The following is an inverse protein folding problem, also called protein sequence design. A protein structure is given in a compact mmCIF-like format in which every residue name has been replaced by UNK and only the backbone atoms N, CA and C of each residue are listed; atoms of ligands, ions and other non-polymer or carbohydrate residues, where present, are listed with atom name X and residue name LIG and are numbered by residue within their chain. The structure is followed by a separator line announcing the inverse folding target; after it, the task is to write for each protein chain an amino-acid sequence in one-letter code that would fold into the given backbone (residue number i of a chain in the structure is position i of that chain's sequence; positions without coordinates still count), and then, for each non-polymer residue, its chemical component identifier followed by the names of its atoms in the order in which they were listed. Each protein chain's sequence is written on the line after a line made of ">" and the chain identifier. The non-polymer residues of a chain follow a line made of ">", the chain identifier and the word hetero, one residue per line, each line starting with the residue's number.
data_IF_635824297245
#
_entry.id   IF_635824297245
#
_cell.length_a   1.000
_cell.length_b   1.000
_cell.length_c   1.000
_cell.angle_alpha   90.00
_cell.angle_beta   90.00
_cell.angle_gamma   90.00
#
_symmetry.space_group_name_H-M   'P 1'
#
loop_
_entity.id
_entity.type
_entity.pdbx_description
1 polymer ?
#
# COMPACT_ATOMS: atom_id res chain seq x y z
N UNK A 1 -17.32 18.91 -5.14
CA UNK A 1 -16.51 18.43 -6.51
C UNK A 1 -15.72 17.46 -6.07
N UNK A 2 -16.03 16.38 -5.75
CA UNK A 2 -14.53 15.13 -5.60
C UNK A 2 -13.75 15.07 -6.30
N UNK A 3 -12.96 15.99 -6.43
CA UNK A 3 -11.95 15.76 -7.15
C UNK A 3 -11.88 14.19 -7.52
N UNK A 4 -11.68 13.46 -8.72
CA UNK A 4 -11.64 12.04 -8.57
C UNK A 4 -10.48 11.43 -8.36
N UNK A 5 -10.42 11.01 -7.12
CA UNK A 5 -9.45 10.27 -6.07
C UNK A 5 -8.87 8.91 -7.33
N UNK A 6 -8.56 9.08 -8.05
CA UNK A 6 -8.44 7.93 -9.08
C UNK A 6 -6.71 7.88 -9.10
N UNK A 7 -6.25 6.62 -8.45
CA UNK A 7 -4.94 6.40 -8.41
C UNK A 7 -4.67 5.30 -10.22
N UNK A 8 -3.74 5.71 -10.77
CA UNK A 8 -3.72 4.89 -12.26
C UNK A 8 -2.19 4.34 -11.96
N UNK A 9 -2.11 2.70 -12.05
CA UNK A 9 -1.00 1.76 -12.11
C UNK A 9 -0.80 1.51 -13.04
N UNK A 10 -0.01 1.80 -13.73
CA UNK A 10 0.95 1.18 -14.79
C UNK A 10 1.66 0.10 -14.84
N UNK A 11 0.95 -1.41 -15.50
CA UNK A 11 0.83 -2.86 -14.94
C UNK A 11 2.87 -2.94 -15.01
N UNK A 12 3.27 -1.96 -16.51
CA UNK A 12 4.45 -2.33 -17.09
C UNK A 12 5.61 -1.95 -16.08
N UNK A 13 5.56 -0.74 -14.98
CA UNK A 13 5.96 -0.32 -13.84
C UNK A 13 6.58 -2.32 -12.92
N UNK A 14 5.70 -3.08 -12.92
CA UNK A 14 5.88 -4.03 -12.30
C UNK A 14 7.61 -4.84 -12.73
N UNK A 15 7.75 -4.69 -13.50
CA UNK A 15 9.31 -5.27 -14.19
C UNK A 15 10.26 -3.89 -13.88
N UNK A 16 10.01 -3.36 -13.53
CA UNK A 16 11.34 -2.04 -13.13
C UNK A 16 11.70 -2.47 -12.11
N UNK A 17 12.99 -1.80 -12.12
CA UNK A 17 14.11 -1.72 -10.63
C UNK A 17 13.10 -1.05 -9.69
N UNK A 18 13.68 -1.34 -8.23
CA UNK A 18 12.85 -0.81 -6.90
C UNK A 18 13.02 0.81 -6.88
N UNK A 19 14.16 1.08 -7.66
CA UNK A 19 13.87 2.79 -7.54
C UNK A 19 13.37 3.36 -8.38
N UNK A 20 12.88 2.92 -10.09
CA UNK A 20 12.23 3.19 -10.48
C UNK A 20 10.41 3.16 -10.59
N UNK A 21 10.36 1.76 -9.65
CA UNK A 21 9.19 2.02 -8.70
C UNK A 21 8.49 2.87 -7.39
N UNK A 22 9.32 3.07 -6.70
CA UNK A 22 9.61 4.29 -5.66
C UNK A 22 9.54 5.57 -6.21
N UNK A 23 10.32 5.92 -7.19
CA UNK A 23 9.76 7.27 -7.91
C UNK A 23 8.50 7.28 -8.56
N UNK A 24 8.05 6.38 -9.73
CA UNK A 24 6.61 6.69 -10.00
C UNK A 24 5.82 6.50 -8.42
N UNK A 25 5.38 5.97 -7.31
CA UNK A 25 4.77 5.82 -6.36
C UNK A 25 4.72 7.50 -6.03
N UNK A 26 6.18 7.82 -5.33
CA UNK A 26 6.08 9.35 -4.71
C UNK A 26 6.12 10.53 -5.54
N UNK A 27 5.92 10.11 -7.03
CA UNK A 27 5.27 11.13 -7.76
C UNK A 27 3.55 11.43 -7.94
N UNK A 28 3.09 9.97 -7.82
CA UNK A 28 1.74 9.75 -7.42
C UNK A 28 1.60 10.12 -6.22
N UNK A 29 2.42 10.02 -5.33
CA UNK A 29 1.68 10.60 -4.15
C UNK A 29 1.73 12.00 -3.58
N UNK A 30 2.89 12.62 -4.31
CA UNK A 30 2.93 14.02 -4.34
C UNK A 30 1.32 14.92 -5.42
N UNK A 31 1.06 14.06 -6.08
CA UNK A 31 0.17 14.63 -6.28
C UNK A 31 -1.39 14.94 -6.13
N UNK A 32 -1.32 14.09 -5.17
CA UNK A 32 -2.01 14.05 -3.91
C UNK A 32 -2.23 14.74 -2.72
N UNK A 33 -0.98 15.47 -2.66
CA UNK A 33 -0.64 16.44 -1.69
C UNK A 33 0.41 15.90 -0.58
N UNK A 34 0.94 14.75 -0.45
CA UNK A 34 1.49 14.19 0.49
C UNK A 34 3.42 14.89 0.24
N UNK A 35 3.56 15.11 1.49
CA UNK A 35 5.07 16.00 1.50
C UNK A 35 6.38 15.11 1.56
N UNK A 36 7.42 15.58 1.25
CA UNK A 36 8.55 14.75 0.90
C UNK A 36 8.77 13.88 2.33
N UNK A 37 8.85 14.71 3.94
CA UNK A 37 9.03 14.27 5.07
C UNK A 37 7.64 13.30 5.30
N UNK A 38 6.34 13.05 4.74
CA UNK A 38 5.81 11.90 4.91
C UNK A 38 6.31 10.94 4.06
N UNK A 39 6.75 10.98 3.14
CA UNK A 39 7.37 10.28 2.40
C UNK A 39 9.03 9.26 2.43
N UNK A 40 9.55 10.39 3.48
CA UNK A 40 10.59 9.76 4.32
C UNK A 40 10.50 8.71 5.29
N UNK A 41 9.40 9.28 6.20
CA UNK A 41 8.59 8.79 7.23
C UNK A 41 8.62 7.24 6.41
N UNK A 42 7.75 6.83 5.39
CA UNK A 42 7.32 5.20 5.08
C UNK A 42 8.54 4.75 4.62
N UNK A 43 10.10 5.05 5.00
CA UNK A 43 11.34 4.24 5.31
C UNK A 43 11.31 3.68 6.46
N UNK A 44 11.01 4.45 7.09
CA UNK A 44 11.17 4.23 8.98
C UNK A 44 10.13 2.95 9.01
N UNK A 45 8.89 3.02 8.66
CA UNK A 45 8.05 1.97 9.06
C UNK A 45 8.05 0.72 8.31
N UNK A 46 8.71 0.36 6.95
CA UNK A 46 9.33 -0.35 5.83
C UNK A 46 10.45 -1.17 7.24
N UNK A 47 11.26 -0.42 7.68
CA UNK A 47 12.73 -0.62 8.57
C UNK A 47 12.13 -1.51 9.52
N UNK A 48 10.79 -0.90 10.09
CA UNK A 48 9.87 -1.68 11.50
C UNK A 48 9.30 -2.87 11.23
N UNK A 49 8.82 -3.14 9.69
CA UNK A 49 8.64 -4.11 9.01
C UNK A 49 9.53 -5.59 8.93
N UNK A 50 10.76 -4.97 8.45
CA UNK A 50 12.16 -5.72 8.41
C UNK A 50 12.80 -6.41 9.52
N UNK A 51 12.72 -5.43 10.40
CA UNK A 51 13.19 -5.76 11.83
C UNK A 51 12.76 -6.72 12.82
N UNK A 52 11.36 -6.95 12.59
CA UNK A 52 10.49 -8.01 12.72
C UNK A 52 9.67 -8.63 12.38
N UNK A 53 10.53 -9.10 10.97
CA UNK A 53 9.84 -9.73 9.98
C UNK A 53 8.66 -9.83 9.93
N UNK A 54 7.67 -8.60 9.71
CA UNK A 54 6.27 -8.53 9.23
C UNK A 54 5.66 -8.06 8.43
N UNK A 55 6.94 -8.52 6.72
CA UNK A 55 6.06 -8.42 5.58
C UNK A 55 5.52 -9.60 5.21
N UNK A 56 4.89 -10.67 6.06
CA UNK A 56 4.01 -11.44 5.66
C UNK A 56 2.65 -11.11 6.04
N UNK A 57 2.55 -10.25 6.88
CA UNK A 57 1.31 -9.71 8.08
C UNK A 57 0.49 -9.25 7.42
N UNK A 58 -0.98 -9.07 7.32
CA UNK A 58 -1.99 -8.07 7.37
C UNK A 58 -1.69 -6.69 7.71
N UNK A 59 -0.51 -5.77 7.59
CA UNK A 59 -0.38 -4.85 8.22
C UNK A 59 -1.35 -3.67 7.96
N UNK A 60 -1.80 -3.67 6.80
CA UNK A 60 -2.73 -2.38 6.69
C UNK A 60 -4.39 -3.42 7.21
N UNK A 61 -4.38 -4.43 7.29
CA UNK A 61 -5.67 -4.99 7.87
C UNK A 61 -6.54 -6.02 7.01
N UNK A 62 -5.99 -5.91 5.49
CA UNK A 62 -6.58 -7.01 4.68
C UNK A 62 -5.81 -7.95 4.49
N UNK A 63 -6.32 -8.83 3.76
CA UNK A 63 -5.88 -10.02 3.11
C UNK A 63 -6.70 -10.63 1.86
N UNK A 64 -6.25 -10.97 0.94
CA UNK A 64 -6.59 -11.81 0.30
C UNK A 64 -6.88 -12.90 0.55
N UNK A 65 -8.41 -13.28 0.50
CA UNK A 65 -8.54 -15.13 1.07
C UNK A 65 -8.73 -15.33 -0.32
N UNK A 66 -7.57 -16.28 -0.67
CA UNK A 66 -7.66 -17.51 -1.91
C UNK A 66 -9.17 -17.54 -2.72
N UNK A 67 -9.28 -16.32 -3.66
CA UNK A 67 -10.82 -16.68 -4.11
C UNK A 67 -11.72 -16.07 -3.82
N UNK A 68 -12.22 -15.66 -2.55
CA UNK A 68 -13.22 -15.70 -1.84
C UNK A 68 -13.55 -14.64 -1.29
N UNK A 69 -12.29 -13.73 -1.75
CA UNK A 69 -12.48 -12.28 -1.56
C UNK A 69 -11.81 -11.74 -0.43
N UNK A 70 -11.85 -10.55 0.01
CA UNK A 70 -10.88 -9.61 1.23
C UNK A 70 -11.45 -9.43 2.36
N UNK A 71 -10.82 -9.82 3.37
CA UNK A 71 -11.19 -9.87 4.99
C UNK A 71 -10.06 -8.76 5.65
N UNK A 72 -10.87 -8.52 6.09
CA UNK A 72 -10.84 -7.17 7.10
C UNK A 72 -10.19 -8.23 8.72
N UNK A 73 -8.86 -8.32 8.11
CA UNK A 73 -8.43 -9.42 9.32
C UNK A 73 -7.13 -8.48 10.72
N UNK A 74 -6.87 -7.29 11.24
CA UNK A 74 -6.05 -6.32 11.76
C UNK A 74 -5.87 -7.55 13.14
N UNK A 75 -6.43 -8.54 13.29
CA UNK A 75 -5.51 -9.09 14.74
C UNK A 75 -4.63 -10.34 14.04
N UNK A 76 -4.58 -10.67 12.59
CA UNK A 76 -3.48 -11.39 12.27
C UNK A 76 -2.66 -10.82 12.09
N UNK A 77 -2.11 -9.50 11.90
CA UNK A 77 -0.94 -8.56 12.16
C UNK A 77 0.18 -8.46 13.11
N UNK A 78 0.41 -9.66 13.98
CA UNK A 78 1.01 -9.85 14.57
C UNK A 78 2.42 -10.64 14.50
N UNK A 79 3.19 -10.57 14.99
CA UNK A 79 5.02 -10.74 14.00
C UNK A 79 4.92 -12.28 15.08
N UNK A 80 5.95 -12.91 15.62
CA UNK A 80 6.56 -13.67 16.32
C UNK A 80 7.24 -13.28 17.52
N UNK A 81 7.61 -11.92 17.49
CA UNK A 81 7.84 -11.52 18.11
C UNK A 81 7.07 -10.81 19.22
N UNK A 82 5.75 -10.74 19.10
CA UNK A 82 4.83 -10.16 19.77
C UNK A 82 4.36 -8.77 18.49
N UNK A 83 5.13 -7.87 18.41
CA UNK A 83 4.87 -6.77 17.65
C UNK A 83 3.55 -6.53 16.77
N UNK A 84 2.68 -6.20 16.84
CA UNK A 84 1.64 -6.00 16.21
C UNK A 84 1.61 -4.93 15.03
N UNK A 85 2.24 -5.04 14.27
CA UNK A 85 2.19 -4.32 12.63
C UNK A 85 1.11 -3.68 12.17
N UNK A 86 0.02 -3.96 12.61
CA UNK A 86 -1.43 -3.46 12.19
C UNK A 86 -1.54 -2.00 13.17
N UNK A 87 -1.35 -2.11 14.16
CA UNK A 87 -1.31 -1.18 15.44
C UNK A 87 -0.04 -0.03 15.17
N UNK A 88 1.25 -0.39 14.78
CA UNK A 88 2.09 -0.13 14.01
C UNK A 88 2.08 0.48 13.43
N UNK A 89 1.44 0.43 12.09
CA UNK A 89 0.69 1.26 11.27
C UNK A 89 -0.29 2.06 11.02
N UNK A 90 -1.39 2.06 11.43
CA UNK A 90 -2.33 2.75 12.44
C UNK A 90 -1.84 4.07 13.45
N UNK A 91 -0.84 3.53 14.22
CA UNK A 91 -0.20 5.00 15.14
C UNK A 91 0.68 6.47 14.03
N UNK A 92 0.74 5.63 12.42
CA UNK A 92 1.42 6.50 11.73
C UNK A 92 1.00 7.59 11.12
N UNK A 93 1.13 8.92 11.00
CA UNK A 93 0.18 10.00 10.28
C UNK A 93 -0.51 9.85 9.15
N UNK A 94 -1.59 10.28 8.64
CA UNK A 94 -2.08 10.04 7.76
C UNK A 94 -1.71 9.81 6.63
N UNK A 95 -0.98 10.86 6.22
CA UNK A 95 -0.52 10.89 5.10
C UNK A 95 0.93 9.57 5.03
N UNK A 96 1.54 9.64 6.02
CA UNK A 96 2.52 8.51 6.14
C UNK A 96 1.82 7.56 5.47
N UNK A 97 0.35 6.59 6.03
CA UNK A 97 -0.33 5.88 5.73
C UNK A 97 -0.50 5.82 4.17
N UNK A 98 -0.89 6.61 3.92
CA UNK A 98 -1.70 6.93 2.52
C UNK A 98 -0.10 6.49 1.65
N UNK A 99 0.82 7.30 1.69
CA UNK A 99 2.15 7.69 1.40
C UNK A 99 2.37 6.32 1.10
N UNK A 100 2.72 5.25 2.15
CA UNK A 100 2.99 3.84 2.05
C UNK A 100 2.10 2.74 1.70
N UNK A 101 1.06 2.82 1.27
CA UNK A 101 -0.32 2.48 0.52
C UNK A 101 0.57 2.45 -0.87
N UNK A 102 -0.03 4.03 -1.15
CA UNK A 102 0.70 4.13 -2.84
C UNK A 102 1.91 3.50 -3.36
N UNK A 103 2.99 3.05 -2.14
CA UNK A 103 4.22 2.73 -2.60
C UNK A 103 3.49 0.77 -3.16
N UNK A 104 2.67 0.51 -1.46
CA UNK A 104 2.23 -1.28 -2.00
C UNK A 104 2.33 -1.28 -3.66
N UNK A 105 1.47 -0.36 -4.27
CA UNK A 105 0.63 -0.72 -5.44
C UNK A 105 2.10 -1.20 -6.59
N UNK A 106 3.02 -0.26 -6.42
CA UNK A 106 4.19 -0.30 -7.12
C UNK A 106 5.21 -0.69 -6.91
N UNK A 107 5.57 -1.26 -5.90
CA UNK A 107 6.91 -2.14 -5.14
C UNK A 107 6.40 -3.37 -4.87
N UNK A 108 5.51 -4.03 -4.24
CA UNK A 108 5.66 -5.05 -3.67
C UNK A 108 4.53 -6.16 -4.37
N UNK A 109 4.54 -7.55 -3.23
CA UNK A 109 3.76 -8.68 -3.89
C UNK A 109 2.60 -8.26 -4.72
N UNK A 110 1.48 -9.08 -5.45
CA UNK A 110 -0.16 -8.87 -5.74
C UNK A 110 -0.79 -8.81 -4.34
N UNK A 111 -0.29 -9.74 -3.23
CA UNK A 111 -1.06 -9.34 -1.55
C UNK A 111 -1.01 -8.10 -1.60
N UNK A 112 0.35 -7.85 -1.21
CA UNK A 112 0.68 -6.56 -1.18
C UNK A 112 -0.01 -5.13 -1.73
N UNK A 113 -0.03 -5.29 -2.96
CA UNK A 113 -1.28 -4.55 -4.05
C UNK A 113 -1.79 -4.96 -3.57
N UNK A 114 -3.12 -5.66 -3.23
CA UNK A 114 -3.96 -5.66 -3.12
C UNK A 114 -5.00 -5.04 -2.15
N UNK A 115 -4.03 -5.62 -0.83
CA UNK A 115 -4.32 -5.19 0.69
C UNK A 115 -3.85 -3.24 0.55
N UNK A 116 -3.61 -2.79 -0.14
CA UNK A 116 -3.24 -1.21 -0.68
C UNK A 116 -4.31 -0.63 -1.31
N UNK A 117 -5.24 -0.97 -2.20
CA UNK A 117 -5.89 -0.60 -3.05
C UNK A 117 -7.08 -1.35 -1.89
N UNK A 118 -7.54 -2.06 -1.42
CA UNK A 118 -8.36 -2.25 -0.17
C UNK A 118 -8.06 -0.78 0.93
N UNK A 119 -7.23 -0.80 1.67
CA UNK A 119 -6.88 0.18 2.48
C UNK A 119 -6.75 1.73 2.13
N UNK A 120 -6.92 1.75 0.82
CA UNK A 120 -7.08 2.97 0.19
C UNK A 120 -8.07 3.21 -0.75
N UNK A 121 -8.86 2.37 -0.90
CA UNK A 121 -10.55 2.56 -1.00
C UNK A 121 -11.70 2.82 0.06
N UNK A 122 -11.30 1.87 1.34
CA UNK A 122 -12.33 1.89 2.13
C UNK A 122 -11.85 3.16 3.36
N UNK A 123 -10.44 3.11 3.55
CA UNK A 123 -10.53 4.00 4.43
C UNK A 123 -9.75 5.68 3.94
N UNK A 124 -9.16 5.83 2.43
CA UNK A 124 -9.58 7.17 2.21
C UNK A 124 -9.84 7.42 0.89
N UNK A 125 -11.10 6.34 0.62
CA UNK A 125 -12.09 6.83 -0.55
C UNK A 125 -11.06 7.00 -1.81
N UNK A 126 -9.63 6.33 -2.23
CA UNK A 126 -9.64 6.26 -3.80
C UNK A 126 -10.00 5.63 -4.73
N UNK A 127 -9.96 5.41 -5.58
CA UNK A 127 -9.65 4.66 -6.73
C UNK A 127 -8.31 3.64 -7.20
N UNK A 128 -8.34 2.47 -7.43
CA UNK A 128 -7.21 1.62 -8.08
C UNK A 128 -7.46 1.41 -9.25
N UNK A 129 -6.90 1.66 -10.11
CA UNK A 129 -7.22 1.33 -11.77
C UNK A 129 -5.91 0.93 -12.09
N UNK A 130 -5.79 -0.38 -12.61
CA UNK A 130 -4.17 -1.08 -13.06
C UNK A 130 -4.82 -1.18 -14.50
N UNK A 131 -3.44 -0.79 -15.19
CA UNK A 131 -3.72 -0.50 -16.76
C UNK A 131 -2.57 -1.46 -17.11
N UNK A 132 -2.80 -2.26 -18.12
CA UNK A 132 -2.32 -3.37 -18.71
C UNK A 132 -2.43 -3.99 -19.30
N UNK A 133 -1.35 -5.29 -20.30
CA UNK A 133 -2.42 -6.32 -21.21
C UNK A 133 -3.91 -7.09 -20.69
N UNK A 134 -3.49 -7.35 -19.50
CA UNK A 134 -4.54 -7.89 -18.74
C UNK A 134 -5.65 -6.97 -18.03
N UNK A 135 -5.52 -5.44 -18.66
CA UNK A 135 -6.78 -4.80 -17.49
C UNK A 135 -7.91 -5.30 -18.51
N UNK A 136 -9.03 -5.94 -18.21
CA UNK A 136 -10.51 -5.78 -18.77
C UNK A 136 -10.76 -4.33 -18.19
N UNK A 137 -10.96 -3.55 -18.93
CA UNK A 137 -12.16 -1.77 -19.14
C UNK A 137 -12.95 -2.03 -19.26
N UNK A 138 -14.14 -2.80 -18.47
CA UNK A 138 -15.00 -3.24 -18.52
C UNK A 138 -15.96 -1.80 -17.22
#
# INVERSE_FOLDING_TARGET
>A
MAENKVIVVNESMFGKDAAAKTAAANKVAKEYGISDEALAAVEDFKKALTDNNAWDLPFMGYVNEDGYGYAYVPDRAVATSGWDAFKAFRALPEDVQTAFAIRMLFTHRDVDRYGADMFLHYEHGFKVRFEGPGSNNY
#
